data_IF_534783708226
#
_entry.id   IF_534783708226
#
_cell.length_a   1.000
_cell.length_b   1.000
_cell.length_c   1.000
_cell.angle_alpha   90.00
_cell.angle_beta   90.00
_cell.angle_gamma   90.00
#
_symmetry.space_group_name_H-M   'P 1'
#
loop_
_entity.id
_entity.type
_entity.pdbx_description
1 polymer ?
#
# COMPACT_ATOMS: atom_id res chain seq x y z
N UNK A 1 -35.54 46.38 29.27
CA UNK A 1 -36.40 45.65 28.68
C UNK A 1 -35.51 44.20 28.91
N UNK A 2 -36.91 42.92 29.27
CA UNK A 2 -36.02 41.79 29.81
C UNK A 2 -35.42 41.21 28.34
N UNK A 3 -34.74 40.87 28.15
CA UNK A 3 -33.56 40.06 27.35
C UNK A 3 -34.71 37.91 27.60
N UNK A 4 -35.32 37.92 26.20
CA UNK A 4 -35.71 36.75 26.02
C UNK A 4 -34.63 35.95 26.02
N UNK A 5 -34.88 35.01 26.79
CA UNK A 5 -33.24 34.11 26.92
C UNK A 5 -33.96 33.47 25.16
N UNK A 6 -33.01 33.28 24.68
CA UNK A 6 -32.91 32.00 22.68
C UNK A 6 -33.63 30.92 23.35
N UNK A 7 -34.53 30.48 22.42
CA UNK A 7 -34.97 28.95 22.88
C UNK A 7 -33.85 27.73 22.46
N UNK A 8 -32.78 28.42 21.90
CA UNK A 8 -32.25 27.65 21.23
C UNK A 8 -31.22 26.51 22.23
N UNK A 9 -30.45 27.41 23.19
CA UNK A 9 -29.49 26.95 23.81
C UNK A 9 -29.86 25.78 25.18
N UNK A 10 -31.42 25.96 25.13
CA UNK A 10 -32.01 25.25 26.06
C UNK A 10 -33.23 24.20 25.01
N UNK A 11 -33.29 24.16 24.06
CA UNK A 11 -33.99 23.69 22.94
C UNK A 11 -33.89 22.02 22.76
N UNK A 12 -34.45 21.16 22.94
CA UNK A 12 -34.75 19.62 22.73
C UNK A 12 -33.50 19.59 21.25
N UNK A 13 -33.33 20.14 20.50
CA UNK A 13 -33.05 20.26 19.53
C UNK A 13 -31.75 20.77 19.17
N UNK A 14 -31.21 21.62 19.99
CA UNK A 14 -29.72 22.03 20.19
C UNK A 14 -29.06 21.10 21.18
N UNK A 15 -29.62 20.24 22.15
CA UNK A 15 -29.14 18.88 22.73
C UNK A 15 -28.93 17.94 21.73
N UNK A 16 -29.85 17.84 21.01
CA UNK A 16 -30.04 16.59 20.03
C UNK A 16 -29.10 16.72 18.79
N UNK A 17 -28.98 17.57 18.21
CA UNK A 17 -27.82 18.23 17.27
C UNK A 17 -26.50 18.07 17.94
N UNK A 18 -26.32 18.47 19.09
CA UNK A 18 -24.87 18.47 19.63
C UNK A 18 -24.30 17.13 20.35
N UNK A 19 -25.26 16.14 20.84
CA UNK A 19 -24.96 15.09 20.78
C UNK A 19 -24.81 14.08 19.58
N UNK A 20 -25.74 13.97 19.01
CA UNK A 20 -25.34 13.36 17.48
C UNK A 20 -24.09 13.44 16.73
N UNK A 21 -23.70 15.33 17.07
CA UNK A 21 -22.29 15.49 16.26
C UNK A 21 -20.99 14.94 17.70
N UNK A 22 -21.25 14.97 18.66
CA UNK A 22 -20.15 14.59 19.21
C UNK A 22 -19.92 12.64 19.27
N UNK A 23 -21.10 12.02 19.33
CA UNK A 23 -21.18 10.84 18.67
C UNK A 23 -20.52 10.31 17.51
N UNK A 24 -20.93 11.44 16.34
CA UNK A 24 -20.75 10.83 15.22
C UNK A 24 -19.00 11.27 14.81
N UNK A 25 -19.09 12.42 15.96
CA UNK A 25 -17.51 13.04 15.59
C UNK A 25 -16.04 12.32 16.07
N UNK A 26 -16.93 11.14 17.71
CA UNK A 26 -16.15 10.41 18.10
C UNK A 26 -14.61 9.90 18.02
N UNK A 27 -15.46 8.83 16.57
CA UNK A 27 -14.27 7.85 16.03
C UNK A 27 -13.24 8.93 15.80
N UNK A 28 -13.69 10.09 14.77
CA UNK A 28 -12.73 11.05 14.22
C UNK A 28 -11.33 11.69 15.35
N UNK A 29 -12.23 11.69 16.91
CA UNK A 29 -11.23 12.57 17.59
C UNK A 29 -10.71 11.40 18.61
N UNK A 30 -10.98 10.40 18.41
CA UNK A 30 -9.92 8.93 18.54
C UNK A 30 -8.94 9.04 17.87
N UNK A 31 -8.95 8.84 16.59
CA UNK A 31 -8.18 8.49 15.07
C UNK A 31 -7.00 10.04 15.34
N UNK A 32 -7.82 11.05 15.01
CA UNK A 32 -6.71 12.59 15.93
C UNK A 32 -5.79 12.32 16.55
N UNK A 33 -6.79 12.02 18.42
CA UNK A 33 -5.11 11.59 19.00
C UNK A 33 -4.65 10.63 18.79
N UNK A 34 -4.82 9.58 19.15
CA UNK A 34 -4.38 8.16 18.14
C UNK A 34 -2.85 8.76 17.28
N UNK A 35 -3.40 9.32 16.26
CA UNK A 35 -2.49 10.29 15.65
C UNK A 35 -1.79 10.56 15.85
N UNK A 36 -2.17 11.88 16.75
CA UNK A 36 -1.13 12.85 17.14
C UNK A 36 0.06 11.84 18.56
N UNK A 37 -0.71 11.52 19.41
CA UNK A 37 0.58 10.17 20.00
C UNK A 37 1.51 9.53 19.27
N UNK A 38 1.05 8.52 18.41
CA UNK A 38 1.73 7.58 18.04
C UNK A 38 2.90 8.44 16.67
N UNK A 39 2.43 9.31 16.04
CA UNK A 39 3.47 9.75 14.46
C UNK A 39 4.82 10.23 15.22
N UNK A 40 5.22 10.13 14.11
CA UNK A 40 6.63 10.11 13.93
C UNK A 40 6.69 11.52 13.13
N UNK A 41 6.38 11.78 12.28
CA UNK A 41 6.22 12.98 10.73
C UNK A 41 5.82 14.21 11.63
N UNK A 42 5.96 15.35 11.03
CA UNK A 42 5.49 16.56 11.90
C UNK A 42 4.56 16.43 10.78
N UNK A 43 4.09 16.84 9.92
CA UNK A 43 3.05 16.58 8.94
C UNK A 43 1.69 15.88 9.61
N UNK A 44 1.96 14.53 10.37
CA UNK A 44 0.74 13.77 10.67
C UNK A 44 0.41 14.56 11.75
N UNK A 45 1.58 14.89 12.52
CA UNK A 45 1.12 15.71 13.76
C UNK A 45 0.06 16.83 13.74
N UNK A 46 0.52 17.86 12.67
CA UNK A 46 -0.06 18.86 12.14
C UNK A 46 -1.31 18.70 11.68
N UNK A 47 -1.23 17.53 10.90
CA UNK A 47 -3.12 17.03 10.33
C UNK A 47 -3.69 16.73 11.27
N UNK A 48 -3.33 16.08 13.13
CA UNK A 48 -3.67 15.35 13.84
C UNK A 48 -4.32 16.69 14.59
N UNK A 49 -3.30 17.69 14.79
CA UNK A 49 -3.48 18.86 15.33
C UNK A 49 -4.84 19.95 14.54
N UNK A 50 -4.92 19.73 13.43
CA UNK A 50 -6.13 20.39 12.67
C UNK A 50 -7.35 19.78 13.16
N UNK A 51 -7.46 18.27 12.47
CA UNK A 51 -8.50 17.76 13.33
C UNK A 51 -9.19 18.14 14.30
N UNK A 52 -8.05 17.97 15.07
CA UNK A 52 -8.39 18.00 17.03
C UNK A 52 -8.78 19.92 17.27
N UNK A 53 -8.55 21.21 16.39
CA UNK A 53 -9.05 22.46 16.28
C UNK A 53 -9.98 22.65 15.24
N UNK A 54 -10.61 21.45 14.62
CA UNK A 54 -11.69 21.76 13.44
C UNK A 54 -12.72 20.90 13.99
N UNK A 55 -12.66 20.10 14.55
CA UNK A 55 -13.82 18.96 14.96
C UNK A 55 -14.91 19.32 15.69
N UNK A 56 -14.22 20.54 16.55
CA UNK A 56 -15.61 21.17 18.09
C UNK A 56 -15.86 22.26 17.29
N UNK A 57 -15.42 22.50 15.89
CA UNK A 57 -15.69 24.07 15.39
C UNK A 57 -17.51 23.68 15.34
N UNK A 58 -18.06 23.26 14.64
CA UNK A 58 -19.77 23.32 14.50
C UNK A 58 -20.63 23.19 15.85
N UNK A 59 -19.73 22.75 17.03
CA UNK A 59 -20.22 22.53 18.37
C UNK A 59 -20.51 23.74 18.87
N UNK A 60 -19.32 24.42 18.32
CA UNK A 60 -19.24 25.95 19.16
C UNK A 60 -20.06 27.26 18.14
N UNK A 61 -20.01 27.09 16.73
CA UNK A 61 -20.84 27.65 15.79
C UNK A 61 -22.58 27.79 16.44
N UNK A 62 -22.91 26.39 16.96
CA UNK A 62 -24.14 26.13 17.12
C UNK A 62 -24.53 27.05 18.88
N UNK A 63 -23.20 27.47 19.47
CA UNK A 63 -23.27 28.44 20.65
C UNK A 63 -23.07 29.28 20.63
N UNK A 64 -22.78 30.00 19.32
CA UNK A 64 -22.15 31.06 18.90
C UNK A 64 -22.72 32.73 19.72
N UNK A 65 -23.37 32.72 20.54
CA UNK A 65 -24.20 33.83 21.33
C UNK A 65 -23.26 34.10 22.21
N UNK A 66 -22.31 33.16 22.72
CA UNK A 66 -21.69 33.36 23.93
C UNK A 66 -20.01 34.12 23.28
N UNK A 67 -19.90 35.31 23.85
CA UNK A 67 -18.57 36.05 23.32
C UNK A 67 -17.34 34.66 23.35
N UNK A 68 -17.03 33.90 24.66
CA UNK A 68 -16.12 33.05 24.50
C UNK A 68 -16.20 32.50 23.82
N UNK A 69 -17.30 31.55 23.47
CA UNK A 69 -17.83 30.60 22.28
C UNK A 69 -16.73 31.42 20.99
N UNK A 70 -17.39 32.50 20.83
CA UNK A 70 -16.98 32.87 19.08
C UNK A 70 -15.59 33.43 19.46
N UNK A 71 -14.47 33.27 20.40
CA UNK A 71 -13.15 34.12 20.36
C UNK A 71 -12.90 32.28 20.41
N UNK A 72 -12.86 31.39 20.91
CA UNK A 72 -12.85 30.09 21.15
C UNK A 72 -12.64 29.66 19.70
N UNK A 73 -14.15 29.57 18.17
CA UNK A 73 -13.96 29.09 17.40
C UNK A 73 -13.33 29.92 16.37
N UNK A 74 -12.90 31.27 16.67
CA UNK A 74 -12.30 31.81 16.08
C UNK A 74 -10.25 31.26 16.11
N UNK A 75 -10.41 31.18 17.15
CA UNK A 75 -9.25 30.44 17.94
C UNK A 75 -8.59 29.05 17.05
N UNK A 76 -9.75 28.29 17.13
CA UNK A 76 -9.82 27.03 17.32
C UNK A 76 -9.39 27.10 15.10
N UNK A 77 -10.25 27.69 14.86
CA UNK A 77 -10.11 27.87 12.82
C UNK A 77 -8.61 28.60 12.67
N UNK A 78 -8.86 29.76 13.25
CA UNK A 78 -7.15 30.09 13.20
C UNK A 78 -6.06 29.35 13.26
N UNK A 79 -5.84 27.97 14.49
CA UNK A 79 -5.09 27.15 14.47
C UNK A 79 -5.09 25.63 13.80
N UNK A 80 -5.86 25.42 13.32
CA UNK A 80 -6.60 24.50 12.52
C UNK A 80 -6.32 24.50 11.22
N UNK A 81 -7.09 25.81 10.95
CA UNK A 81 -6.81 26.05 9.27
C UNK A 81 -5.22 26.39 9.49
N UNK A 82 -4.60 27.01 9.79
CA UNK A 82 -3.26 27.27 9.94
C UNK A 82 -2.34 26.11 9.48
N UNK A 83 -2.75 24.40 10.40
CA UNK A 83 -1.72 23.56 10.52
C UNK A 83 -2.17 23.17 9.18
N UNK A 84 -3.51 22.94 9.17
CA UNK A 84 -3.81 21.82 7.75
C UNK A 84 -3.08 22.77 6.68
N UNK A 85 -3.33 24.05 6.47
CA UNK A 85 -2.23 24.86 5.34
C UNK A 85 -0.84 24.75 4.98
N UNK A 86 -0.30 24.25 6.47
CA UNK A 86 1.11 23.95 6.41
C UNK A 86 1.34 22.42 5.68
N UNK A 87 0.36 21.44 6.06
CA UNK A 87 0.26 19.86 5.83
C UNK A 87 0.37 20.27 4.34
N UNK A 88 -0.61 20.87 3.80
CA UNK A 88 -1.00 21.09 2.72
C UNK A 88 0.42 21.83 1.53
N UNK A 89 0.93 22.66 2.29
CA UNK A 89 2.46 23.28 1.71
C UNK A 89 3.71 22.04 1.70
N UNK A 90 3.38 20.79 2.42
CA UNK A 90 4.03 19.82 2.98
C UNK A 90 3.88 18.85 1.65
N UNK A 91 3.06 18.68 1.25
CA UNK A 91 2.51 17.30 0.71
C UNK A 91 2.49 17.15 -0.73
N UNK A 92 2.89 18.77 -1.41
CA UNK A 92 3.57 18.85 -2.56
C UNK A 92 4.09 17.73 -3.42
N UNK A 93 4.32 16.27 -3.73
CA UNK A 93 4.84 15.20 -3.94
C UNK A 93 4.16 15.08 -5.25
N UNK A 94 5.63 14.91 -6.00
CA UNK A 94 5.80 14.66 -7.33
C UNK A 94 5.51 13.58 -8.24
N UNK A 95 4.54 12.73 -9.30
CA UNK A 95 4.22 11.82 -9.58
C UNK A 95 5.92 11.61 -10.22
N UNK A 96 6.94 12.11 -10.09
CA UNK A 96 8.50 12.32 -11.47
C UNK A 96 7.95 12.84 -12.64
N UNK A 97 8.99 13.01 -13.35
CA UNK A 97 9.23 13.26 -14.77
C UNK A 97 9.08 12.14 -15.24
N UNK A 98 8.58 12.28 -16.84
CA UNK A 98 9.22 11.13 -17.84
C UNK A 98 10.32 10.45 -18.12
N UNK A 99 11.03 11.22 -17.34
CA UNK A 99 12.95 10.53 -18.03
C UNK A 99 13.25 10.15 -16.52
N UNK A 100 12.64 10.56 -15.30
CA UNK A 100 13.04 10.21 -13.75
C UNK A 100 12.82 8.71 -13.74
N UNK A 101 14.04 7.65 -12.99
CA UNK A 101 14.04 6.18 -13.09
C UNK A 101 13.17 5.99 -12.29
N UNK A 102 12.67 6.83 -11.10
CA UNK A 102 11.66 6.34 -10.55
C UNK A 102 10.55 7.11 -10.45
N UNK A 103 9.19 6.61 -11.29
CA UNK A 103 7.82 7.89 -11.40
C UNK A 103 6.64 6.54 -11.12
N UNK A 104 5.95 7.47 -11.01
CA UNK A 104 3.95 7.19 -10.64
C UNK A 104 3.53 7.51 -12.32
N UNK A 105 3.19 6.45 -13.22
CA UNK A 105 2.64 6.44 -14.42
C UNK A 105 1.06 6.08 -13.99
N UNK A 106 0.38 7.48 -14.34
CA UNK A 106 -1.67 7.75 -14.44
C UNK A 106 -2.39 7.49 -15.30
N UNK A 107 -3.09 6.80 -15.80
CA UNK A 107 -3.28 6.49 -17.46
C UNK A 107 -4.78 7.34 -17.04
N UNK A 108 -5.46 6.99 -16.30
CA UNK A 108 -6.76 8.48 -16.11
C UNK A 108 -6.34 9.19 -15.29
N UNK A 109 -7.02 10.43 -15.50
CA UNK A 109 -6.66 11.84 -15.08
C UNK A 109 -7.14 11.25 -13.63
N UNK A 110 -6.25 11.41 -13.34
CA UNK A 110 -5.73 10.99 -11.04
C UNK A 110 -7.29 11.03 -10.56
N UNK A 111 -8.41 11.01 -9.37
CA UNK A 111 -8.98 11.99 -8.41
C UNK A 111 -8.23 12.18 -7.98
N UNK A 112 -8.73 13.74 -8.16
CA UNK A 112 -7.63 14.78 -7.04
C UNK A 112 -6.80 14.45 -6.18
N UNK A 113 -5.52 14.84 -6.03
CA UNK A 113 -4.72 14.42 -4.78
C UNK A 113 -5.04 15.07 -3.03
N UNK A 114 -6.31 16.29 -3.68
CA UNK A 114 -6.87 16.55 -1.80
C UNK A 114 -7.21 15.90 -1.20
N UNK A 115 -7.31 13.98 -1.13
CA UNK A 115 -7.81 13.53 -0.42
C UNK A 115 -7.14 13.33 1.30
N UNK A 116 -8.07 13.16 2.34
CA UNK A 116 -7.25 13.56 3.34
C UNK A 116 -5.98 12.54 3.67
N UNK A 117 -6.29 11.35 3.42
CA UNK A 117 -4.72 10.26 3.10
C UNK A 117 -3.70 11.15 3.15
N UNK A 118 -3.68 12.07 2.16
CA UNK A 118 -2.30 12.90 1.96
C UNK A 118 -1.80 13.82 2.71
N UNK A 119 -2.60 14.03 3.91
CA UNK A 119 -2.11 14.52 4.73
C UNK A 119 -1.24 13.74 5.86
N UNK A 120 -1.56 12.77 5.98
CA UNK A 120 -0.86 11.60 6.84
C UNK A 120 0.23 10.89 6.03
N UNK A 121 1.67 11.26 7.08
CA UNK A 121 2.69 10.52 6.05
C UNK A 121 2.30 8.76 6.37
N UNK A 122 3.19 8.34 5.35
CA UNK A 122 2.67 6.88 5.47
C UNK A 122 3.23 5.90 6.31
N UNK A 123 4.14 6.52 6.59
CA UNK A 123 4.63 5.68 7.80
C UNK A 123 3.83 5.78 9.49
N UNK A 124 3.15 6.82 9.17
CA UNK A 124 2.43 7.00 10.44
C UNK A 124 1.48 6.64 10.14
N UNK A 125 0.74 6.30 8.72
CA UNK A 125 -0.49 5.64 8.66
C UNK A 125 -0.70 4.06 8.81
N UNK A 126 0.89 3.69 8.31
CA UNK A 126 1.36 2.29 8.91
C UNK A 126 1.28 1.69 10.09
N UNK A 127 2.02 2.59 11.15
CA UNK A 127 1.82 2.39 12.58
C UNK A 127 0.37 2.67 12.92
N UNK A 128 -0.08 3.42 12.69
CA UNK A 128 -1.36 3.51 13.45
C UNK A 128 -2.46 2.17 12.74
N UNK A 129 -2.07 1.86 11.19
CA UNK A 129 -2.80 0.47 11.07
C UNK A 129 -2.22 -0.57 12.23
N UNK A 130 -1.07 -0.77 12.05
CA UNK A 130 -0.73 -1.74 12.53
C UNK A 130 -0.93 -1.82 14.16
N UNK A 131 -1.60 -0.97 15.34
CA UNK A 131 -1.98 -0.59 16.51
C UNK A 131 -3.76 -1.58 16.49
N UNK A 132 -4.15 -0.82 15.00
CA UNK A 132 -5.41 -1.18 14.85
C UNK A 132 -5.18 -3.40 14.37
N UNK A 133 -4.47 -3.53 13.77
CA UNK A 133 -4.35 -4.77 13.52
C UNK A 133 -3.76 -5.33 14.70
N UNK A 134 -2.88 -5.18 15.60
CA UNK A 134 -2.67 -6.09 16.58
C UNK A 134 -3.85 -6.01 17.76
N UNK A 135 -4.86 -5.35 17.60
CA UNK A 135 -6.34 -5.27 18.45
C UNK A 135 -7.28 -5.88 17.77
N UNK A 136 -7.24 -6.32 16.47
CA UNK A 136 -8.26 -7.15 15.91
C UNK A 136 -7.81 -8.66 15.24
N UNK A 137 -6.50 -8.72 14.85
CA UNK A 137 -6.28 -9.77 14.34
C UNK A 137 -5.28 -10.60 15.28
N UNK A 138 -6.04 -11.65 15.28
CA UNK A 138 -6.06 -12.32 17.37
C UNK A 138 -4.16 -13.28 16.58
N UNK A 139 -3.84 -13.25 15.51
CA UNK A 139 -2.30 -13.90 14.85
C UNK A 139 -1.46 -12.84 14.82
N UNK A 140 -1.92 -11.55 15.68
CA UNK A 140 -0.44 -10.42 15.07
C UNK A 140 -0.32 -9.67 16.66
N UNK A 141 0.31 -10.13 17.32
CA UNK A 141 0.73 -10.10 19.08
C UNK A 141 1.24 -8.41 18.86
N UNK A 142 1.13 -7.69 20.15
CA UNK A 142 1.16 -6.63 20.46
C UNK A 142 2.70 -6.35 19.97
N UNK A 143 3.89 -7.57 20.62
CA UNK A 143 5.34 -7.12 20.77
C UNK A 143 5.58 -7.22 18.93
N UNK A 144 5.03 -8.16 18.16
CA UNK A 144 5.76 -7.83 16.72
C UNK A 144 4.82 -6.97 15.98
N UNK A 145 3.97 -6.84 16.47
CA UNK A 145 3.39 -4.94 15.80
C UNK A 145 3.92 -4.11 16.11
N UNK A 146 5.07 -4.08 17.12
CA UNK A 146 5.99 -3.00 17.83
C UNK A 146 7.18 -3.15 16.71
N UNK A 147 7.73 -4.09 16.88
CA UNK A 147 8.61 -5.06 15.84
C UNK A 147 8.46 -4.43 14.13
N UNK A 148 7.49 -4.58 13.72
CA UNK A 148 7.09 -4.08 12.49
C UNK A 148 6.86 -2.38 12.32
N UNK A 149 6.68 -1.83 13.29
CA UNK A 149 7.01 -0.35 13.57
C UNK A 149 8.00 0.14 13.68
N UNK A 150 9.06 -0.55 14.30
CA UNK A 150 10.51 -0.34 14.28
C UNK A 150 11.07 -0.41 13.00
N UNK A 151 10.79 -1.35 12.83
CA UNK A 151 11.73 -2.06 10.94
C UNK A 151 10.75 -0.95 9.58
N UNK A 152 9.42 -0.46 9.61
CA UNK A 152 9.02 0.44 8.91
C UNK A 152 9.00 2.02 9.32
N UNK A 153 9.45 2.52 10.40
CA UNK A 153 10.24 3.52 10.65
C UNK A 153 12.03 3.89 10.34
N UNK A 154 12.44 2.65 10.69
CA UNK A 154 14.13 2.55 9.56
C UNK A 154 14.09 2.36 8.25
N UNK A 155 12.82 1.99 7.97
CA UNK A 155 12.70 1.67 6.18
C UNK A 155 12.16 3.40 5.70
N UNK A 156 11.39 3.73 6.22
CA UNK A 156 11.56 5.16 5.96
C UNK A 156 12.05 6.36 6.21
N UNK A 157 12.99 6.12 7.40
CA UNK A 157 14.33 6.99 7.51
C UNK A 157 15.03 6.75 6.29
N UNK A 158 15.45 5.53 5.63
CA UNK A 158 16.32 5.31 4.46
C UNK A 158 15.82 5.85 3.68
N UNK A 159 14.08 5.78 2.85
CA UNK A 159 13.46 6.07 2.23
C UNK A 159 13.61 8.01 1.60
N UNK A 160 13.48 8.39 2.96
CA UNK A 160 13.54 9.89 3.25
C UNK A 160 14.78 10.74 2.65
N UNK A 161 15.52 9.57 2.85
CA UNK A 161 16.96 9.96 2.10
C UNK A 161 17.27 9.60 0.67
N UNK A 162 16.58 8.68 0.05
CA UNK A 162 16.63 8.48 -1.60
C UNK A 162 16.27 9.39 -2.37
N UNK A 163 17.03 10.24 -3.18
CA UNK A 163 16.55 11.13 -3.77
C UNK A 163 15.64 10.97 -4.67
N UNK A 164 15.07 9.82 -5.33
CA UNK A 164 14.38 9.27 -6.62
C UNK A 164 12.91 9.01 -5.78
N UNK A 165 13.19 8.72 -4.57
CA UNK A 165 11.49 7.47 -4.02
C UNK A 165 11.06 9.18 -3.05
N UNK A 166 12.02 9.99 -2.26
CA UNK A 166 11.40 10.63 -1.20
C UNK A 166 10.18 11.84 -1.67
N UNK A 167 10.42 12.15 -3.09
CA UNK A 167 9.29 13.15 -2.98
C UNK A 167 8.14 12.45 -4.28
N UNK A 168 8.66 11.13 -4.22
CA UNK A 168 6.88 10.70 -4.72
C UNK A 168 5.79 10.30 -3.98
N UNK A 169 4.17 10.59 -4.12
CA UNK A 169 3.44 10.50 -3.51
C UNK A 169 3.20 8.99 -2.74
N UNK A 170 2.66 9.03 -1.92
CA UNK A 170 1.58 7.49 -1.12
C UNK A 170 0.87 7.22 -1.98
N UNK A 171 0.33 5.81 -2.91
CA UNK A 171 -0.69 5.15 -3.04
C UNK A 171 -1.74 4.97 -2.23
N UNK A 172 -1.76 4.68 -0.93
CA UNK A 172 -2.81 3.97 -0.37
C UNK A 172 -3.93 4.52 0.23
N UNK A 173 -4.21 5.63 -0.63
CA UNK A 173 -5.40 6.45 -0.83
C UNK A 173 -6.34 5.37 -1.48
N UNK A 174 -6.09 5.03 -2.58
CA UNK A 174 -6.53 3.59 -3.39
C UNK A 174 -7.49 2.71 -2.17
N UNK A 175 -6.72 2.09 -1.30
CA UNK A 175 -6.56 0.84 -0.38
C UNK A 175 -7.79 1.35 0.53
N UNK A 176 -7.31 3.07 1.02
CA UNK A 176 -8.82 3.01 1.69
C UNK A 176 -10.24 3.47 1.17
N UNK A 177 -10.42 3.93 0.00
CA UNK A 177 -11.21 4.01 -1.05
C UNK A 177 -11.73 2.80 -1.04
N UNK A 178 -11.63 1.26 -1.50
CA UNK A 178 -11.75 -0.06 -0.89
C UNK A 178 -12.15 0.20 -0.17
N UNK A 179 -11.49 -0.54 1.47
CA UNK A 179 -11.74 -0.16 2.51
C UNK A 179 -12.78 0.09 2.82
N UNK A 180 -13.13 1.58 2.81
CA UNK A 180 -14.66 2.22 2.94
C UNK A 180 -15.98 1.60 1.91
N UNK A 181 -15.63 0.74 1.26
CA UNK A 181 -16.76 -0.35 0.42
C UNK A 181 -16.89 0.56 -0.94
N UNK A 182 -16.05 1.79 -1.38
CA UNK A 182 -15.91 2.93 -2.65
C UNK A 182 -15.21 1.95 -3.55
N UNK A 183 -15.60 1.78 -4.87
CA UNK A 183 -15.84 0.94 -6.04
C UNK A 183 -14.36 1.38 -6.37
N UNK A 184 -12.92 0.56 -6.89
CA UNK A 184 -11.64 1.14 -7.23
C UNK A 184 -11.37 0.68 -8.18
N UNK A 185 -11.30 1.56 -9.38
CA UNK A 185 -10.44 1.62 -10.67
C UNK A 185 -8.92 1.36 -10.24
N UNK A 186 -8.31 0.90 -12.19
CA UNK A 186 -7.15 0.64 -11.48
C UNK A 186 -6.64 2.51 -11.63
N UNK A 187 -5.33 2.31 -10.31
CA UNK A 187 -4.70 2.77 -9.88
C UNK A 187 -3.68 3.40 -11.02
N UNK A 188 -2.78 4.25 -10.29
CA UNK A 188 -1.13 4.77 -10.56
C UNK A 188 -0.34 3.61 -10.68
N UNK A 189 0.55 3.18 -11.63
CA UNK A 189 1.59 2.22 -11.94
C UNK A 189 3.11 2.77 -11.16
N UNK A 190 3.76 2.38 -9.77
CA UNK A 190 4.69 2.87 -9.50
C UNK A 190 5.84 2.06 -10.55
N UNK A 191 6.91 2.84 -11.33
CA UNK A 191 7.80 2.39 -12.10
C UNK A 191 9.28 3.00 -12.07
N UNK A 192 10.02 1.43 -11.31
CA UNK A 192 11.66 2.31 -11.63
C UNK A 192 13.01 1.37 -12.35
N UNK A 193 13.29 2.27 -12.99
CA UNK A 193 14.31 1.16 -14.47
C UNK A 193 15.83 2.26 -13.91
N UNK A 194 16.71 0.94 -13.41
CA UNK A 194 18.01 1.51 -13.10
C UNK A 194 18.42 1.66 -13.89
N UNK A 195 19.84 2.49 -13.82
CA UNK A 195 20.45 2.89 -14.82
C UNK A 195 21.10 2.04 -15.50
N UNK A 196 22.33 2.02 -16.27
CA UNK A 196 22.71 1.54 -17.14
C UNK A 196 23.97 1.37 -16.46
N UNK A 197 23.87 -0.43 -15.36
CA UNK A 197 25.15 -0.76 -15.06
C UNK A 197 26.40 -0.94 -16.08
N UNK A 198 27.53 -0.12 -15.31
CA UNK A 198 28.52 0.36 -16.85
C UNK A 198 28.64 -1.34 -17.76
N UNK A 199 28.02 -2.10 -17.72
CA UNK A 199 28.34 -2.88 -18.75
C UNK A 199 28.10 -2.49 -20.47
N UNK A 200 28.45 -2.30 -21.47
CA UNK A 200 28.48 -2.05 -22.71
C UNK A 200 27.04 -2.52 -23.51
N UNK A 201 26.43 -3.40 -22.47
CA UNK A 201 24.88 -3.79 -23.16
C UNK A 201 24.11 -2.78 -23.16
N UNK A 202 23.55 -2.91 -24.94
CA UNK A 202 22.49 -1.67 -25.39
C UNK A 202 21.21 -3.19 -25.36
N UNK A 203 21.12 -4.30 -24.64
CA UNK A 203 19.90 -4.91 -24.33
C UNK A 203 19.09 -4.35 -23.18
N UNK A 204 17.91 -4.82 -23.94
CA UNK A 204 16.57 -4.33 -23.14
C UNK A 204 16.60 -5.17 -21.56
N UNK A 205 15.65 -4.66 -21.31
CA UNK A 205 16.21 -5.44 -19.67
C UNK A 205 14.92 -5.99 -19.07
N UNK A 206 14.90 -7.38 -18.04
CA UNK A 206 13.89 -8.02 -17.91
C UNK A 206 12.91 -6.96 -17.14
N UNK A 207 11.55 -7.03 -16.72
CA UNK A 207 10.23 -6.00 -15.84
C UNK A 207 10.23 -7.53 -14.66
N UNK A 208 10.58 -7.18 -13.48
CA UNK A 208 8.93 -7.61 -12.31
C UNK A 208 8.31 -6.98 -12.48
N UNK A 209 6.59 -7.08 -12.82
CA UNK A 209 5.56 -6.59 -12.48
C UNK A 209 5.38 -6.97 -11.01
N UNK A 210 4.98 -6.70 -9.72
CA UNK A 210 4.78 -6.61 -8.78
C UNK A 210 3.16 -6.13 -8.11
N UNK A 211 2.48 -7.63 -7.84
CA UNK A 211 1.08 -7.53 -7.65
C UNK A 211 1.28 -6.91 -5.74
N UNK A 212 1.13 -5.91 -5.11
CA UNK A 212 1.12 -5.62 -3.47
C UNK A 212 -0.27 -6.82 -3.24
N UNK A 213 -0.14 -7.01 -1.67
CA UNK A 213 -0.88 -7.59 -0.74
C UNK A 213 -2.07 -6.67 -0.33
N UNK A 214 -2.66 -6.82 0.87
CA UNK A 214 -3.65 -6.41 1.86
C UNK A 214 -3.20 -5.10 2.41
N UNK A 215 -1.61 -4.54 2.11
CA UNK A 215 -1.21 -3.68 3.00
C UNK A 215 -1.18 -2.18 1.91
N UNK A 216 -1.49 -2.39 0.39
CA UNK A 216 -1.65 -1.48 -0.68
C UNK A 216 0.10 -1.53 -1.06
N UNK A 217 -0.13 -0.40 -2.10
CA UNK A 217 1.17 0.06 -3.19
C UNK A 217 2.04 0.89 -2.35
N UNK A 218 2.72 0.30 -1.22
CA UNK A 218 3.53 1.17 -0.41
C UNK A 218 4.75 1.68 -0.82
N UNK A 219 4.79 2.87 -0.57
CA UNK A 219 6.25 3.31 -0.83
C UNK A 219 7.57 2.74 -0.25
N UNK A 220 7.31 2.18 1.13
CA UNK A 220 8.47 1.56 1.67
C UNK A 220 9.01 0.12 1.27
N UNK A 221 7.82 -0.60 0.27
CA UNK A 221 8.47 -1.52 -0.65
C UNK A 221 8.91 -1.12 -1.60
N UNK A 222 8.71 -0.07 -1.99
CA UNK A 222 9.10 0.62 -3.21
C UNK A 222 10.76 1.24 -3.13
N UNK A 223 11.58 1.27 -2.08
CA UNK A 223 12.41 1.57 -1.59
C UNK A 223 13.38 0.14 -1.22
N UNK A 224 12.82 -0.85 -1.02
CA UNK A 224 13.13 -2.36 -1.14
C UNK A 224 12.75 -3.04 -2.75
N UNK A 225 12.34 -2.73 -3.23
CA UNK A 225 11.98 -3.17 -4.84
C UNK A 225 13.22 -2.60 -5.61
N UNK A 226 13.54 -1.05 -5.31
CA UNK A 226 14.66 -0.21 -5.74
C UNK A 226 16.04 -1.36 -5.41
N UNK A 227 16.06 -1.11 -5.04
CA UNK A 227 17.30 -2.05 -3.77
C UNK A 227 17.42 -3.20 -5.04
N UNK A 228 16.51 -3.98 -5.27
CA UNK A 228 16.68 -4.91 -6.05
C UNK A 228 17.23 -5.25 -6.98
N UNK A 229 15.89 -4.33 -7.81
CA UNK A 229 16.24 -3.72 -9.59
C UNK A 229 17.81 -3.05 -9.53
N UNK A 230 18.47 -2.29 -8.67
CA UNK A 230 19.94 -1.76 -8.29
C UNK A 230 21.02 -2.73 -8.67
N UNK A 231 20.68 -3.91 -7.95
CA UNK A 231 22.12 -4.95 -7.80
C UNK A 231 21.35 -6.26 -8.83
N UNK A 232 20.47 -6.10 -9.93
CA UNK A 232 20.11 -6.94 -10.15
C UNK A 232 19.67 -6.94 -12.24
N UNK A 233 19.76 -5.63 -12.30
CA UNK A 233 19.44 -4.26 -13.33
C UNK A 233 17.91 -4.99 -14.21
N UNK A 234 17.13 -5.53 -13.35
CA UNK A 234 15.78 -5.67 -13.72
C UNK A 234 15.01 -4.26 -13.35
N UNK A 235 13.67 -4.19 -14.67
CA UNK A 235 12.69 -2.92 -14.30
C UNK A 235 11.98 -3.49 -12.83
N UNK A 236 11.45 -2.92 -12.12
CA UNK A 236 10.11 -2.67 -11.41
C UNK A 236 8.88 -2.30 -11.82
N UNK A 237 8.06 -2.89 -12.46
CA UNK A 237 6.78 -2.26 -12.15
C UNK A 237 5.83 -2.65 -11.71
N UNK A 238 5.21 -1.60 -10.59
CA UNK A 238 3.82 -2.45 -9.36
C UNK A 238 3.03 -1.63 -9.81
N UNK A 239 1.70 -1.87 -10.14
CA UNK A 239 0.50 -1.63 -10.33
C UNK A 239 -0.53 -1.34 -8.92
N UNK A 240 -1.06 -0.58 -8.88
CA UNK A 240 -2.00 -0.43 -7.38
C UNK A 240 -3.21 -0.78 -7.69
N UNK A 241 -3.97 -1.16 -7.19
CA UNK A 241 -5.57 -1.84 -7.06
C UNK A 241 -5.68 -2.16 -5.64
N UNK A 242 -7.05 -0.89 -5.39
CA UNK A 242 -7.66 -1.04 -4.13
C UNK A 242 -6.96 -1.34 -2.88
N UNK A 243 -7.39 -2.70 -2.22
CA UNK A 243 -6.49 -3.13 -1.11
C UNK A 243 -5.86 -4.55 -1.78
N UNK A 244 -5.95 -4.63 -2.65
CA UNK A 244 -4.95 -5.80 -3.50
C UNK A 244 -5.77 -7.04 -3.35
N UNK A 245 -7.02 -6.91 -3.48
CA UNK A 245 -7.59 -8.12 -4.33
C UNK A 245 -8.22 -8.13 -5.24
N UNK A 246 -6.87 -8.62 -6.36
CA UNK A 246 -6.79 -8.09 -7.44
C UNK A 246 -7.83 -9.44 -8.75
N UNK A 247 -8.57 -9.98 -7.93
CA UNK A 247 -10.12 -10.67 -8.37
C UNK A 247 -11.26 -10.41 -8.64
N UNK A 248 -10.96 -9.03 -8.09
CA UNK A 248 -12.58 -7.79 -8.16
C UNK A 248 -12.42 -7.20 -9.70
N UNK A 249 -13.09 -6.71 -9.93
CA UNK A 249 -13.68 -6.00 -11.26
C UNK A 249 -12.20 -4.93 -11.92
N UNK A 250 -11.78 -4.77 -12.24
CA UNK A 250 -10.63 -3.56 -12.49
C UNK A 250 -9.02 -4.27 -12.10
N UNK A 251 -9.24 -5.27 -11.38
CA UNK A 251 -7.33 -6.14 -11.03
C UNK A 251 -7.09 -6.11 -12.20
N UNK A 252 -7.94 -7.19 -12.93
CA UNK A 252 -6.57 -7.22 -14.52
C UNK A 252 -6.78 -6.10 -15.48
N UNK A 253 -7.09 -4.86 -15.28
CA UNK A 253 -7.23 -4.31 -16.01
C UNK A 253 -5.88 -3.06 -15.52
N UNK A 254 -5.80 -3.00 -14.05
CA UNK A 254 -4.35 -2.40 -13.73
C UNK A 254 -3.47 -3.66 -13.60
N UNK A 255 -3.35 -5.04 -13.85
CA UNK A 255 -2.37 -5.59 -14.76
C UNK A 255 -1.91 -5.94 -15.84
N UNK A 256 -2.99 -5.39 -16.48
CA UNK A 256 -2.77 -4.78 -18.03
C UNK A 256 -1.89 -3.93 -18.49
N UNK A 257 -2.49 -2.69 -17.57
CA UNK A 257 -1.94 -1.31 -17.68
C UNK A 257 -0.43 -1.55 -17.39
N UNK A 258 0.22 -1.77 -16.37
CA UNK A 258 1.41 -2.53 -16.28
C UNK A 258 2.44 -3.26 -17.27
N UNK A 259 1.59 -3.85 -17.91
CA UNK A 259 2.03 -5.04 -19.05
C UNK A 259 2.44 -4.11 -20.18
N UNK A 260 1.75 -3.31 -20.25
CA UNK A 260 1.61 -2.21 -21.62
C UNK A 260 2.36 -1.55 -21.36
N UNK A 261 2.55 -0.81 -20.10
CA UNK A 261 3.91 -0.11 -19.83
C UNK A 261 5.57 -0.97 -20.08
N UNK A 262 5.37 -1.91 -19.91
CA UNK A 262 6.13 -2.70 -20.00
C UNK A 262 6.75 -2.81 -22.03
N UNK A 263 5.58 -3.16 -22.34
CA UNK A 263 5.95 -3.33 -23.78
C UNK A 263 6.68 -2.53 -24.61
N UNK A 264 5.80 -1.48 -24.05
CA UNK A 264 5.85 0.53 -25.03
C UNK A 264 6.82 1.02 -24.36
N UNK A 265 7.84 0.51 -23.80
CA UNK A 265 8.94 1.22 -22.65
C UNK A 265 9.92 0.74 -24.12
N UNK A 266 10.93 1.79 -24.44
CA UNK A 266 12.15 1.09 -25.11
C UNK A 266 13.40 0.44 -24.24
N UNK A 267 13.40 0.48 -23.25
CA UNK A 267 14.37 0.14 -22.65
C UNK A 267 14.10 -1.51 -21.64
N UNK A 268 12.40 -1.65 -21.87
CA UNK A 268 11.80 -3.16 -21.29
C UNK A 268 12.07 -4.33 -22.44
N UNK A 269 12.52 -5.43 -22.25
CA UNK A 269 12.59 -6.68 -23.07
C UNK A 269 10.82 -7.33 -22.97
N UNK A 270 10.10 -7.03 -23.48
CA UNK A 270 8.53 -7.54 -23.54
C UNK A 270 8.64 -9.14 -23.57
N UNK A 271 9.58 -10.11 -23.94
CA UNK A 271 9.79 -11.28 -23.86
C UNK A 271 10.02 -11.95 -22.55
N UNK A 272 10.30 -11.10 -21.63
CA UNK A 272 11.23 -11.28 -20.30
C UNK A 272 10.64 -10.72 -18.80
N UNK A 273 9.67 -11.07 -18.99
CA UNK A 273 8.30 -10.20 -18.02
C UNK A 273 8.05 -11.03 -17.25
N UNK A 274 8.35 -11.31 -15.75
CA UNK A 274 7.91 -11.66 -14.16
C UNK A 274 7.03 -11.29 -13.94
N UNK A 275 5.78 -12.04 -13.34
CA UNK A 275 4.72 -12.02 -12.26
C UNK A 275 5.36 -12.47 -11.18
N UNK A 276 5.27 -11.06 -10.26
CA UNK A 276 5.31 -11.35 -8.73
C UNK A 276 3.90 -11.18 -7.68
N UNK A 277 3.78 -11.30 -6.90
CA UNK A 277 2.68 -11.34 -6.25
C UNK A 277 3.20 -11.29 -4.81
N UNK A 278 2.31 -10.47 -3.69
CA UNK A 278 2.95 -10.59 -2.20
C UNK A 278 1.03 -11.16 -1.20
N UNK A 279 1.53 -11.74 -0.57
CA UNK A 279 0.19 -12.26 -0.01
C UNK A 279 -1.57 -12.25 -0.92
N UNK A 280 -2.12 -11.46 -1.19
CA UNK A 280 -3.52 -11.70 -1.75
C UNK A 280 -2.77 -11.37 -3.51
N UNK A 281 -2.01 -10.36 -3.03
CA UNK A 281 -1.16 -10.13 -4.52
C UNK A 281 -0.71 -11.52 -5.27
N UNK A 282 -0.11 -12.87 -4.57
CA UNK A 282 0.35 -13.38 -5.42
C UNK A 282 -0.71 -14.73 -5.89
N UNK A 283 -2.05 -14.48 -5.29
CA UNK A 283 -3.81 -14.86 -5.42
C UNK A 283 -4.01 -14.04 -6.70
N UNK A 284 -3.81 -12.79 -7.68
CA UNK A 284 -4.22 -12.32 -8.43
C UNK A 284 -2.93 -12.66 -9.53
N UNK A 285 -1.68 -12.80 -9.39
CA UNK A 285 -0.36 -13.61 -10.00
C UNK A 285 -1.27 -14.79 -10.81
N UNK A 286 -1.29 -15.35 -9.61
CA UNK A 286 -1.53 -17.16 -10.07
C UNK A 286 -2.76 -17.20 -11.11
N UNK A 287 -3.80 -16.17 -10.87
CA UNK A 287 -5.01 -15.98 -11.71
C UNK A 287 -4.95 -15.61 -12.85
N UNK A 288 -4.12 -15.01 -12.87
CA UNK A 288 -3.43 -13.38 -14.11
C UNK A 288 -2.31 -14.81 -15.12
N UNK A 289 -1.58 -15.45 -14.52
CA UNK A 289 -0.63 -16.45 -14.60
C UNK A 289 -1.30 -17.45 -15.95
N UNK A 290 -2.48 -17.91 -15.00
CA UNK A 290 -3.28 -18.91 -15.57
C UNK A 290 -4.48 -18.22 -16.80
N UNK A 291 -4.34 -16.91 -17.07
CA UNK A 291 -5.66 -16.11 -17.89
C UNK A 291 -4.64 -16.03 -19.54
N UNK A 292 -3.28 -15.43 -19.08
CA UNK A 292 -2.49 -15.14 -19.86
C UNK A 292 -1.04 -15.66 -19.36
N UNK A 293 -1.13 -17.17 -20.38
CA UNK A 293 0.21 -17.54 -20.06
C UNK A 293 1.48 -16.99 -20.45
N UNK A 294 1.26 -17.14 -21.89
CA UNK A 294 2.17 -16.71 -22.46
C UNK A 294 3.11 -15.41 -22.46
N UNK A 295 2.71 -14.38 -21.52
CA UNK A 295 2.58 -12.90 -21.86
C UNK A 295 3.63 -12.92 -20.37
N UNK A 296 4.11 -14.11 -19.15
CA UNK A 296 4.96 -14.35 -18.31
C UNK A 296 6.00 -15.45 -18.42
N UNK A 297 7.22 -14.99 -18.03
CA UNK A 297 8.13 -15.83 -18.22
C UNK A 297 8.41 -16.91 -17.40
N UNK A 298 8.18 -15.69 -16.08
CA UNK A 298 8.34 -16.81 -14.55
C UNK A 298 7.54 -16.01 -13.59
N UNK A 299 6.92 -16.97 -12.48
CA UNK A 299 6.63 -16.43 -11.70
C UNK A 299 7.04 -16.34 -10.18
N UNK A 300 6.90 -15.14 -9.27
CA UNK A 300 7.54 -15.09 -7.62
C UNK A 300 6.24 -15.06 -6.99
N UNK A 301 6.27 -15.55 -5.91
CA UNK A 301 5.15 -15.36 -4.80
C UNK A 301 5.88 -15.58 -3.47
N UNK A 302 5.64 -14.12 -3.09
CA UNK A 302 6.44 -14.01 -1.44
C UNK A 302 4.68 -13.60 -0.67
N UNK A 303 4.82 -15.44 0.62
CA UNK A 303 4.40 -15.73 1.13
C UNK A 303 2.28 -15.16 0.95
N UNK A 304 2.62 -15.90 -0.34
CA UNK A 304 1.28 -16.15 -1.13
C UNK A 304 0.00 -16.70 -0.48
N UNK A 305 -1.28 -16.19 -0.56
CA UNK A 305 -2.44 -16.46 0.01
C UNK A 305 -3.19 -17.36 -0.65
N UNK A 306 -3.39 -18.39 0.19
CA UNK A 306 -3.51 -19.69 -0.97
C UNK A 306 -4.92 -20.47 -1.14
N UNK A 307 -6.11 -19.86 0.28
CA UNK A 307 -7.61 -20.23 0.34
C UNK A 307 -8.10 -19.75 -1.18
N UNK A 308 -7.86 -18.98 -1.81
CA UNK A 308 -8.42 -18.45 -3.42
C UNK A 308 -7.84 -18.94 -4.13
N UNK A 309 -6.61 -20.06 -4.42
CA UNK A 309 -6.28 -20.46 -5.07
C UNK A 309 -6.88 -21.71 -6.17
N UNK A 310 -7.76 -21.67 -7.34
CA UNK A 310 -7.70 -22.84 -7.91
C UNK A 310 -6.60 -23.09 -8.81
N UNK A 311 -5.29 -23.32 -7.95
CA UNK A 311 -4.15 -23.92 -8.53
C UNK A 311 -4.43 -25.34 -9.43
N UNK A 312 -5.62 -26.26 -8.95
CA UNK A 312 -5.64 -27.06 -9.97
C UNK A 312 -6.51 -27.00 -11.20
N UNK A 313 -6.49 -25.83 -11.73
CA UNK A 313 -7.18 -25.64 -12.98
C UNK A 313 -6.31 -26.24 -14.10
N UNK A 314 -7.32 -26.99 -15.24
CA UNK A 314 -6.50 -27.63 -16.14
C UNK A 314 -5.73 -25.92 -17.02
N UNK A 315 -6.28 -25.58 -17.23
CA UNK A 315 -5.84 -23.79 -17.63
C UNK A 315 -4.31 -23.61 -17.12
N UNK A 316 -3.98 -23.20 -15.99
CA UNK A 316 -2.85 -23.20 -15.07
C UNK A 316 -1.79 -24.44 -15.67
N UNK A 317 -2.15 -26.01 -15.51
CA UNK A 317 -1.21 -27.21 -15.79
C UNK A 317 -0.85 -27.17 -17.33
N UNK A 318 -1.86 -26.71 -18.24
CA UNK A 318 -1.22 -27.04 -19.07
C UNK A 318 -0.38 -26.14 -19.89
N UNK A 319 -0.53 -24.57 -19.31
CA UNK A 319 0.17 -23.71 -19.91
C UNK A 319 1.45 -22.94 -19.06
N UNK A 320 1.80 -23.78 -17.95
CA UNK A 320 2.41 -23.58 -17.45
C UNK A 320 3.83 -24.59 -16.85
N UNK A 321 3.23 -25.69 -17.29
CA UNK A 321 4.22 -27.24 -17.46
C UNK A 321 5.64 -26.58 -17.94
N UNK A 322 6.78 -26.66 -16.93
CA UNK A 322 8.14 -26.66 -17.94
C UNK A 322 8.46 -25.32 -17.05
N UNK A 323 7.66 -24.53 -17.08
CA UNK A 323 8.53 -23.41 -16.70
C UNK A 323 8.56 -23.08 -15.55
N UNK A 324 9.29 -21.93 -14.94
CA UNK A 324 9.79 -21.25 -13.51
C UNK A 324 8.91 -20.73 -12.58
N UNK A 325 8.96 -20.98 -11.56
CA UNK A 325 7.97 -19.79 -10.57
C UNK A 325 9.03 -20.57 -9.00
N UNK A 326 9.36 -19.14 -8.70
CA UNK A 326 9.79 -19.23 -7.06
C UNK A 326 8.96 -19.12 -6.06
N UNK A 327 8.41 -19.57 -5.15
CA UNK A 327 7.54 -20.04 -3.98
C UNK A 327 8.87 -19.32 -2.57
N UNK A 328 8.80 -18.22 -2.05
CA UNK A 328 9.50 -17.75 -0.85
C UNK A 328 7.79 -17.66 -0.01
N UNK A 329 8.02 -18.97 1.17
CA UNK A 329 7.12 -18.49 2.54
C UNK A 329 7.67 -18.56 3.47
N UNK A 330 6.26 -18.68 4.67
CA UNK A 330 7.22 -18.76 6.43
C UNK A 330 7.03 -20.28 6.34
N UNK A 331 7.56 -20.99 7.11
CA UNK A 331 7.64 -22.35 7.40
C UNK A 331 6.62 -22.92 8.78
N UNK A 332 5.46 -23.26 8.62
CA UNK A 332 4.40 -23.26 9.20
C UNK A 332 3.14 -23.95 8.74
N UNK A 333 2.11 -24.81 9.30
CA UNK A 333 1.07 -25.00 8.62
C UNK A 333 -0.06 -23.83 8.61
N UNK A 334 -0.03 -22.88 9.65
CA UNK A 334 -0.83 -21.91 10.04
C UNK A 334 -0.70 -20.61 9.26
N UNK A 335 -1.04 -20.98 7.86
CA UNK A 335 -1.88 -19.78 6.87
C UNK A 335 -3.18 -19.85 6.82
N UNK A 336 -4.15 -19.43 7.76
CA UNK A 336 -5.45 -19.56 7.48
C UNK A 336 -6.08 -20.97 7.18
N UNK A 337 -7.85 -21.04 8.15
CA UNK A 337 -8.22 -22.24 7.45
C UNK A 337 -9.02 -22.61 6.14
N UNK A 338 -7.59 -22.57 5.20
CA UNK A 338 -8.00 -23.22 4.03
C UNK A 338 -6.70 -23.71 2.76
N UNK A 339 -6.54 -25.24 3.09
CA UNK A 339 -5.26 -25.06 2.14
C UNK A 339 -4.09 -24.66 2.54
N UNK A 340 -3.08 -25.59 3.33
CA UNK A 340 -1.42 -25.39 3.20
C UNK A 340 -1.02 -24.99 2.14
N UNK A 341 0.21 -24.15 2.23
CA UNK A 341 1.24 -23.86 1.12
C UNK A 341 1.79 -25.17 0.83
N UNK A 342 1.69 -25.98 1.24
CA UNK A 342 2.37 -27.08 0.53
C UNK A 342 1.13 -27.80 -0.02
N UNK A 343 0.25 -27.78 -0.04
CA UNK A 343 -0.51 -28.29 -0.95
C UNK A 343 -0.88 -27.74 -2.53
N UNK A 344 -0.46 -26.36 -2.66
CA UNK A 344 -0.67 -25.76 -3.10
C UNK A 344 0.62 -26.07 -4.28
N UNK A 345 2.05 -26.52 -3.38
CA UNK A 345 3.27 -26.70 -4.16
C UNK A 345 2.66 -27.81 -4.56
N UNK A 346 2.42 -29.08 -3.94
CA UNK A 346 1.96 -30.46 -4.33
C UNK A 346 1.71 -30.51 -5.42
N UNK A 347 0.01 -29.81 -5.84
CA UNK A 347 -0.29 -29.37 -7.13
C UNK A 347 0.66 -28.81 -7.90
N UNK A 348 1.17 -27.81 -7.84
CA UNK A 348 2.25 -26.91 -8.54
C UNK A 348 3.05 -28.23 -9.43
N UNK A 349 3.77 -28.53 -8.79
CA UNK A 349 4.85 -29.93 -9.08
C UNK A 349 3.95 -30.59 -10.03
N UNK A 350 2.80 -31.48 -9.42
CA UNK A 350 2.23 -32.52 -10.29
C UNK A 350 1.82 -32.14 -11.23
N UNK A 351 1.35 -30.74 -12.12
CA UNK A 351 1.66 -29.69 -12.61
C UNK A 351 2.42 -29.82 -13.67
N UNK A 352 3.78 -29.91 -13.55
CA UNK A 352 4.74 -29.96 -14.36
C UNK A 352 5.70 -28.97 -14.30
N UNK A 353 5.26 -27.39 -13.37
CA UNK A 353 5.64 -26.63 -13.27
C UNK A 353 6.95 -26.73 -12.14
N UNK A 354 8.22 -26.08 -12.61
CA UNK A 354 9.67 -26.01 -12.12
C UNK A 354 9.69 -25.14 -11.23
N UNK A 355 9.29 -25.79 -9.82
CA UNK A 355 9.41 -25.28 -8.58
C UNK A 355 10.54 -24.65 -7.82
N UNK A 356 10.83 -23.33 -7.32
CA UNK A 356 11.87 -23.22 -6.55
C UNK A 356 11.21 -22.70 -5.38
N UNK A 357 11.54 -23.66 -4.10
CA UNK A 357 11.02 -23.45 -2.65
C UNK A 357 11.71 -23.01 -1.63
N UNK A 358 11.37 -21.69 -0.98
CA UNK A 358 12.04 -21.13 0.01
C UNK A 358 11.08 -21.11 1.30
N UNK A 359 11.57 -21.76 2.59
CA UNK A 359 10.97 -21.19 3.85
C UNK A 359 11.69 -20.85 4.62
N UNK A 360 10.90 -19.61 5.29
CA UNK A 360 11.66 -19.05 6.01
C UNK A 360 11.63 -18.62 7.43
N UNK A 361 12.29 -19.29 8.43
CA UNK A 361 12.10 -19.60 9.92
C UNK A 361 11.12 -18.54 10.85
N UNK A 362 10.89 -17.48 10.09
CA UNK A 362 10.41 -16.02 10.99
C UNK A 362 8.73 -15.94 11.46
N UNK A 363 7.82 -17.26 10.83
CA UNK A 363 6.59 -17.09 11.04
C UNK A 363 5.51 -15.90 10.70
N UNK A 364 6.40 -15.11 9.78
CA UNK A 364 5.37 -13.69 10.00
C UNK A 364 4.87 -13.50 8.57
N UNK A 365 3.57 -12.97 8.43
CA UNK A 365 3.27 -13.09 6.89
C UNK A 365 3.82 -11.02 6.51
N UNK A 366 4.56 -10.59 7.08
CA UNK A 366 5.15 -9.49 7.09
C UNK A 366 6.38 -10.01 6.68
N UNK A 367 6.94 -10.76 6.11
CA UNK A 367 8.04 -12.04 5.89
C UNK A 367 8.96 -10.44 4.96
N UNK A 368 8.31 -10.12 3.98
CA UNK A 368 8.83 -9.33 2.44
C UNK A 368 9.35 -8.05 3.85
N UNK A 369 8.89 -7.61 4.81
CA UNK A 369 9.65 -6.26 5.92
C UNK A 369 10.49 -6.56 6.57
N UNK A 370 9.76 -7.79 6.95
CA UNK A 370 11.10 -8.16 8.52
C UNK A 370 12.38 -8.92 7.75
N UNK A 371 12.31 -9.68 6.62
CA UNK A 371 13.16 -10.78 6.44
C UNK A 371 13.56 -10.20 4.66
N UNK A 372 13.76 -9.23 4.46
CA UNK A 372 14.33 -8.51 3.23
C UNK A 372 15.47 -9.06 2.59
N UNK A 373 16.55 -9.00 3.72
CA UNK A 373 17.84 -9.63 3.35
C UNK A 373 18.04 -11.12 3.21
N UNK A 374 16.88 -12.18 3.39
CA UNK A 374 16.89 -13.45 3.52
C UNK A 374 16.50 -13.48 1.95
N UNK A 375 15.29 -12.54 2.08
CA UNK A 375 14.06 -12.81 0.85
C UNK A 375 14.99 -12.40 -0.49
N UNK A 376 16.19 -11.44 -0.36
CA UNK A 376 16.78 -10.92 -1.51
C UNK A 376 17.97 -11.29 -1.39
N UNK A 377 18.33 -12.20 -0.70
CA UNK A 377 19.29 -13.41 -1.30
C UNK A 377 19.19 -14.37 -1.86
N UNK A 378 17.93 -14.73 -1.71
CA UNK A 378 17.28 -16.06 -2.93
C UNK A 378 16.60 -15.43 -3.95
N UNK A 379 15.69 -14.44 -4.66
CA UNK A 379 15.70 -13.72 -5.44
C UNK A 379 16.81 -13.50 -6.86
N UNK A 380 17.58 -12.43 -5.73
CA UNK A 380 19.08 -11.66 -6.53
C UNK A 380 19.56 -13.33 -7.83
N UNK A 381 20.14 -13.99 -7.29
CA UNK A 381 20.74 -15.48 -7.87
C UNK A 381 19.47 -15.92 -9.14
N UNK A 382 18.43 -15.86 -8.71
CA UNK A 382 16.92 -16.57 -9.48
C UNK A 382 16.78 -15.87 -10.73
N UNK A 383 16.71 -14.38 -10.49
CA UNK A 383 16.36 -13.40 -11.53
C UNK A 383 17.64 -12.99 -12.39
N UNK A 384 18.95 -13.50 -12.09
CA UNK A 384 19.94 -13.69 -13.23
C UNK A 384 20.21 -14.89 -13.70
N UNK A 385 19.63 -15.96 -13.02
CA UNK A 385 19.55 -16.91 -14.36
C UNK A 385 19.43 -16.61 -15.79
N UNK A 386 19.82 -17.30 -17.05
CA UNK A 386 19.55 -17.25 -17.96
C UNK A 386 18.13 -18.27 -18.73
N UNK A 387 17.15 -17.29 -19.60
CA UNK A 387 16.04 -18.37 -19.33
C UNK A 387 16.84 -19.73 -20.26
#
# INVERSE_FOLDING_TARGET
MKEKRPVAETSTLGCVISGTWTLLSLPFWLAAAGLFAVSTMPTSRLFAVALICLLPLPLNLLHWRRTSRKIAALLLLVVGGSALFLCGQKTENSPGKTDDPARLVCYDESPSHLLPWGFVAEVDQFSLRSYFMAATDSDLSWSRAAELREIMKDLYSDLSQDPQLSSLPSLLGTTYRDMLGIETAAGPVFTYIPEKSGSNGSGKRAALVILHGSLGNLQGSWFLWKQLADSTGVAVVAPTFGSGEWSRTGGRAAIAQAREFCITHPDIDEGRLILAGIGRGGTGALQEAAALPQEWERLLLLAPVTEELKIGSKSLSDAWRGRKAMIISEHGETSFPGQSIHNALTVMEALGIRLTTHYLSTGDRFLFLSDWSLIRQQIEPWLKEKP
#
